data_IF_959223218060
#
_entry.id   IF_959223218060
#
_cell.length_a   1.000
_cell.length_b   1.000
_cell.length_c   1.000
_cell.angle_alpha   90.00
_cell.angle_beta   90.00
_cell.angle_gamma   90.00
#
_symmetry.space_group_name_H-M   'P 1'
#
loop_
_entity.id
_entity.type
_entity.pdbx_description
1 polymer ?
#
# COMPACT_ATOMS: atom_id res chain seq x y z
N UNK A 1 66.44 -21.08 -9.69
CA UNK A 1 66.53 -21.09 -8.50
C UNK A 1 65.62 -20.01 -7.60
N UNK A 2 64.87 -20.18 -7.00
CA UNK A 2 64.30 -20.43 -5.72
C UNK A 2 63.73 -18.95 -5.40
N UNK A 3 62.56 -18.90 -4.82
CA UNK A 3 61.96 -19.46 -4.04
C UNK A 3 62.25 -18.05 -2.52
N UNK A 4 60.78 -17.39 -1.94
CA UNK A 4 59.93 -17.95 -1.15
C UNK A 4 58.69 -16.49 -1.41
N UNK A 5 57.47 -16.83 -1.47
CA UNK A 5 56.73 -17.02 -0.20
C UNK A 5 57.05 -16.19 1.32
N UNK A 6 55.80 -14.76 1.57
CA UNK A 6 55.65 -14.48 2.51
C UNK A 6 53.58 -14.21 2.42
N UNK A 7 52.95 -14.15 2.24
CA UNK A 7 51.91 -14.12 3.26
C UNK A 7 52.06 -12.89 4.69
N UNK A 8 51.13 -12.16 4.81
CA UNK A 8 50.53 -11.64 5.41
C UNK A 8 49.45 -10.74 5.50
N UNK A 9 48.03 -11.05 5.41
CA UNK A 9 47.32 -10.18 6.42
C UNK A 9 46.92 -8.75 6.07
N UNK A 10 46.13 -8.09 5.45
CA UNK A 10 45.21 -7.33 5.23
C UNK A 10 43.72 -8.02 4.86
N UNK A 11 43.41 -9.01 6.03
CA UNK A 11 41.71 -8.80 6.07
C UNK A 11 40.86 -7.75 6.23
N UNK A 12 39.95 -7.77 5.42
CA UNK A 12 38.46 -7.60 5.59
C UNK A 12 38.19 -6.31 6.83
N UNK A 13 38.09 -5.34 6.23
CA UNK A 13 36.98 -4.68 6.56
C UNK A 13 35.90 -4.20 5.35
N UNK A 14 35.12 -5.32 4.46
CA UNK A 14 34.29 -4.87 4.22
C UNK A 14 33.94 -3.73 4.24
N UNK A 15 33.82 -2.24 3.72
CA UNK A 15 32.58 -1.58 3.41
C UNK A 15 31.48 -1.82 3.03
N UNK A 16 30.83 -3.20 3.91
CA UNK A 16 29.82 -3.38 3.61
C UNK A 16 28.69 -3.01 4.50
N UNK A 17 28.39 -1.44 4.67
CA UNK A 17 27.70 -0.82 5.88
C UNK A 17 27.06 0.38 4.49
N UNK A 18 26.68 0.20 3.50
CA UNK A 18 26.17 1.51 2.53
C UNK A 18 24.26 0.52 1.94
N UNK A 19 24.16 -0.08 2.91
CA UNK A 19 22.75 -0.81 2.38
C UNK A 19 21.95 -0.57 3.54
N UNK A 20 21.68 0.07 4.55
CA UNK A 20 21.39 -0.09 5.79
C UNK A 20 21.23 2.05 5.44
N UNK A 21 19.96 1.91 4.62
CA UNK A 21 19.44 2.93 4.33
C UNK A 21 18.15 2.63 5.39
N UNK A 22 18.13 3.89 6.42
CA UNK A 22 17.16 4.41 7.34
C UNK A 22 15.81 4.12 6.46
N UNK A 23 15.48 2.55 7.37
CA UNK A 23 14.08 2.42 7.66
C UNK A 23 14.30 3.23 9.07
N UNK A 24 14.24 4.49 8.22
CA UNK A 24 13.37 5.34 9.56
C UNK A 24 12.34 5.01 9.82
N UNK A 25 11.51 4.89 11.15
CA UNK A 25 10.46 4.29 11.57
C UNK A 25 9.64 5.46 11.24
N UNK A 26 8.75 4.98 10.49
CA UNK A 26 7.70 5.85 9.45
C UNK A 26 7.25 6.39 10.76
N UNK A 27 7.23 7.73 11.45
CA UNK A 27 6.89 8.00 12.93
C UNK A 27 5.77 8.64 12.38
N UNK A 28 4.59 8.91 13.34
CA UNK A 28 3.47 9.73 12.92
C UNK A 28 4.22 11.25 13.72
N UNK A 29 3.83 12.25 12.42
CA UNK A 29 4.33 13.83 13.06
C UNK A 29 4.19 13.82 14.20
N UNK A 30 4.60 14.64 15.37
CA UNK A 30 4.19 15.03 16.76
C UNK A 30 2.94 15.81 17.00
N UNK A 31 2.81 16.77 16.57
CA UNK A 31 1.71 17.26 16.35
C UNK A 31 0.46 16.83 15.83
N UNK A 32 0.46 15.55 14.58
CA UNK A 32 -0.32 14.50 14.04
C UNK A 32 -1.16 13.78 15.47
N UNK A 33 0.01 12.96 15.67
CA UNK A 33 0.14 12.08 17.15
C UNK A 33 -0.58 12.98 18.53
N UNK A 34 -0.45 14.22 19.00
CA UNK A 34 -1.16 14.25 19.61
C UNK A 34 -2.73 14.65 19.40
N UNK A 35 -2.81 15.30 18.08
CA UNK A 35 -4.29 15.52 17.97
C UNK A 35 -5.17 14.08 17.73
N UNK A 36 -4.45 12.88 17.29
CA UNK A 36 -5.16 11.58 17.24
C UNK A 36 -5.43 11.25 18.42
N UNK A 37 -4.46 10.95 19.97
CA UNK A 37 -4.73 10.68 21.21
C UNK A 37 -5.67 11.92 22.18
N UNK A 38 -5.94 13.52 21.65
CA UNK A 38 -7.00 14.00 22.19
C UNK A 38 -8.08 13.49 21.53
N UNK A 39 -8.07 12.89 20.53
CA UNK A 39 -9.32 12.56 19.92
C UNK A 39 -9.48 11.19 20.33
N UNK A 40 -8.87 10.20 20.70
CA UNK A 40 -9.05 9.07 21.17
C UNK A 40 -9.09 9.09 22.78
N UNK A 41 -9.06 9.98 23.57
CA UNK A 41 -9.68 10.08 24.41
C UNK A 41 -11.29 11.01 24.63
N UNK A 42 -11.41 12.04 23.70
CA UNK A 42 -13.05 12.30 23.56
C UNK A 42 -13.59 11.33 23.70
N UNK A 43 -13.50 10.02 22.18
CA UNK A 43 -14.57 9.34 21.51
C UNK A 43 -14.17 7.87 22.23
N UNK A 44 -13.47 7.37 22.82
CA UNK A 44 -13.06 6.29 24.10
C UNK A 44 -13.02 6.46 25.18
N UNK A 45 -14.28 6.25 25.46
CA UNK A 45 -15.11 6.22 26.57
C UNK A 45 -14.83 4.44 27.64
N UNK A 46 -14.12 4.45 28.06
CA UNK A 46 -13.84 3.15 28.97
C UNK A 46 -14.67 1.71 28.04
N UNK A 47 -14.40 1.36 27.05
CA UNK A 47 -15.33 0.77 25.84
C UNK A 47 -15.07 -0.74 25.63
N UNK A 48 -15.15 -1.55 26.27
CA UNK A 48 -14.82 -3.35 26.52
C UNK A 48 -15.44 -3.57 25.12
N UNK A 49 -16.54 -3.08 24.20
CA UNK A 49 -16.34 -3.44 22.90
C UNK A 49 -15.30 -3.13 21.54
N UNK A 50 -14.38 -2.30 21.94
CA UNK A 50 -13.02 -1.78 21.34
C UNK A 50 -12.63 -2.84 20.69
N UNK A 51 -11.94 -3.86 22.43
CA UNK A 51 -11.44 -5.07 21.83
C UNK A 51 -11.93 -6.32 21.80
N UNK A 52 -13.03 -6.53 20.69
CA UNK A 52 -14.26 -7.59 20.80
C UNK A 52 -13.57 -8.55 19.62
N UNK A 53 -11.96 -8.39 19.20
CA UNK A 53 -11.03 -9.55 17.92
C UNK A 53 -11.58 -8.72 17.05
N UNK A 54 -12.42 -7.78 16.53
CA UNK A 54 -13.16 -7.19 15.07
C UNK A 54 -12.27 -5.83 14.64
N UNK A 55 -11.01 -6.07 14.53
CA UNK A 55 -10.68 -4.65 14.27
C UNK A 55 -11.06 -4.17 13.05
N UNK A 56 -11.49 -2.65 12.58
CA UNK A 56 -12.18 -2.28 11.01
C UNK A 56 -11.15 -2.39 10.36
N UNK A 57 -9.57 -2.40 10.59
CA UNK A 57 -8.64 -2.05 9.31
C UNK A 57 -7.13 -3.36 9.68
N UNK A 58 -7.26 -3.61 10.84
CA UNK A 58 -5.81 -3.84 11.04
C UNK A 58 -6.11 -6.00 10.75
N UNK A 59 -6.95 -6.44 10.22
CA UNK A 59 -6.92 -7.62 9.19
C UNK A 59 -6.43 -7.36 8.18
N UNK A 60 -6.69 -6.65 7.29
CA UNK A 60 -6.37 -5.58 5.93
C UNK A 60 -4.90 -5.59 6.07
N UNK A 61 -4.34 -4.77 7.18
CA UNK A 61 -3.16 -4.18 7.34
C UNK A 61 -2.34 -5.33 7.48
N UNK A 62 -2.57 -6.45 8.25
CA UNK A 62 -1.41 -7.74 8.55
C UNK A 62 -1.09 -8.63 6.87
N UNK A 63 -1.82 -8.02 6.27
CA UNK A 63 -1.81 -9.14 4.86
C UNK A 63 -1.10 -8.35 3.66
N UNK A 64 -0.83 -6.58 4.17
CA UNK A 64 -0.45 -5.59 3.34
C UNK A 64 0.74 -5.86 2.98
N UNK A 65 1.39 -6.58 3.48
CA UNK A 65 3.54 -6.41 3.21
C UNK A 65 3.73 -8.35 2.74
N UNK A 66 2.75 -9.23 3.27
CA UNK A 66 3.28 -10.48 3.58
C UNK A 66 2.65 -11.01 2.21
N UNK A 67 1.38 -10.74 1.57
CA UNK A 67 0.55 -11.29 0.72
C UNK A 67 0.21 -10.45 -0.96
N UNK A 68 0.66 -9.23 -0.81
CA UNK A 68 0.57 -8.21 -1.66
C UNK A 68 1.47 -7.96 -2.48
N UNK A 69 1.70 -7.77 -3.64
CA UNK A 69 2.67 -6.79 -4.19
C UNK A 69 2.10 -5.16 -4.58
N UNK A 70 3.26 -4.60 -4.50
CA UNK A 70 3.34 -3.16 -4.12
C UNK A 70 1.93 -2.33 -4.82
N UNK A 71 2.07 -2.63 -6.25
CA UNK A 71 0.22 -1.19 -6.81
C UNK A 71 -0.74 -1.91 -5.81
N UNK A 72 -0.76 -3.44 -5.32
CA UNK A 72 -2.12 -3.63 -4.65
C UNK A 72 -1.91 -2.76 -3.00
N UNK A 73 -1.04 -3.01 -2.70
CA UNK A 73 -0.58 -2.48 -1.30
C UNK A 73 -1.22 -1.40 -1.28
N UNK A 74 -0.81 -0.32 -2.78
CA UNK A 74 -0.93 0.78 -2.84
C UNK A 74 -2.40 1.97 -3.13
N UNK A 75 -3.33 0.54 -3.62
CA UNK A 75 -4.49 0.31 -4.02
C UNK A 75 -5.22 0.11 -2.33
N UNK A 76 -4.98 -0.53 -1.85
CA UNK A 76 -5.66 -1.29 -0.27
C UNK A 76 -5.39 0.22 0.55
N UNK A 77 -4.18 0.54 0.39
CA UNK A 77 -3.61 2.13 1.57
C UNK A 77 -4.93 2.94 0.88
N UNK A 78 -4.87 3.54 -0.12
CA UNK A 78 -5.89 4.34 -1.12
C UNK A 78 -7.12 3.71 -0.66
N UNK A 79 -7.46 2.84 -0.33
CA UNK A 79 -9.32 2.73 -0.05
C UNK A 79 -9.31 3.39 1.38
N UNK A 80 -8.39 2.39 2.57
CA UNK A 80 -8.36 2.60 3.82
C UNK A 80 -8.26 4.00 3.69
N UNK A 81 -7.69 4.95 2.95
CA UNK A 81 -7.78 6.34 3.29
C UNK A 81 -8.39 7.07 3.14
N UNK A 82 -9.64 6.42 2.01
CA UNK A 82 -11.04 7.33 2.27
C UNK A 82 -11.83 6.92 2.45
N UNK A 83 -11.32 5.70 2.67
CA UNK A 83 -12.78 5.55 4.39
C UNK A 83 -12.54 5.81 5.34
N UNK A 84 -11.25 6.35 6.28
CA UNK A 84 -10.85 7.62 7.25
C UNK A 84 -11.46 8.30 6.60
N UNK A 85 -11.13 9.11 5.64
CA UNK A 85 -11.69 10.58 5.39
C UNK A 85 -12.84 10.51 5.72
N UNK A 86 -14.26 9.52 4.95
CA UNK A 86 -15.81 9.78 5.28
C UNK A 86 -16.00 8.98 6.81
N UNK A 87 -15.28 8.30 7.33
CA UNK A 87 -15.53 8.09 8.61
C UNK A 87 -15.19 9.37 9.17
N UNK A 88 -14.31 10.60 10.05
CA UNK A 88 -13.71 11.55 10.05
C UNK A 88 -14.53 12.55 9.37
N UNK A 89 -15.16 12.98 8.26
CA UNK A 89 -16.17 13.71 7.91
C UNK A 89 -17.68 13.32 8.42
N UNK A 90 -18.33 12.37 8.95
CA UNK A 90 -19.08 12.17 9.30
C UNK A 90 -19.05 12.44 11.28
N UNK A 91 -18.10 12.07 12.01
CA UNK A 91 -17.38 12.61 13.52
C UNK A 91 -17.55 13.91 13.48
N UNK A 92 -17.16 14.84 12.41
CA UNK A 92 -17.31 16.28 12.00
C UNK A 92 -18.38 16.69 12.04
N UNK A 93 -19.51 16.42 11.20
CA UNK A 93 -20.50 16.90 11.07
C UNK A 93 -21.61 16.18 12.27
N UNK A 94 -21.16 15.40 13.28
CA UNK A 94 -21.67 14.90 14.08
C UNK A 94 -21.52 15.55 15.62
N UNK A 95 -20.43 16.22 15.71
CA UNK A 95 -19.82 16.51 16.90
C UNK A 95 -20.15 17.81 17.04
N UNK A 96 -20.80 18.38 18.03
CA UNK A 96 -20.81 19.32 18.67
C UNK A 96 -19.79 20.72 19.49
N UNK A 97 -18.95 19.69 19.79
CA UNK A 97 -17.35 20.59 20.36
C UNK A 97 -16.50 20.73 18.45
N UNK A 98 -16.58 22.54 18.92
CA UNK A 98 -15.15 23.13 17.97
C UNK A 98 -14.10 22.29 17.99
N UNK A 99 -13.62 22.52 18.82
CA UNK A 99 -12.09 21.82 19.12
C UNK A 99 -11.92 20.35 18.82
N UNK A 100 -12.97 19.28 19.23
CA UNK A 100 -12.60 18.28 18.25
C UNK A 100 -13.09 18.68 16.96
N UNK A 101 -13.78 18.97 16.08
CA UNK A 101 -13.99 19.55 14.42
C UNK A 101 -12.51 20.02 13.94
N UNK A 102 -12.09 20.79 15.13
CA UNK A 102 -10.69 21.68 14.23
C UNK A 102 -9.78 20.48 13.94
N UNK A 103 -9.58 19.10 15.44
CA UNK A 103 -8.53 17.80 15.41
C UNK A 103 -8.98 17.01 14.18
N UNK A 104 -10.21 16.93 13.59
CA UNK A 104 -10.80 16.40 13.04
C UNK A 104 -10.25 16.75 11.22
N UNK A 105 -10.59 17.58 11.15
CA UNK A 105 -9.67 18.54 10.13
C UNK A 105 -8.25 18.28 9.95
N UNK A 106 -7.36 18.54 11.49
CA UNK A 106 -6.23 18.60 11.33
C UNK A 106 -6.01 17.44 10.39
N UNK A 107 -6.46 15.99 11.38
CA UNK A 107 -5.88 14.72 11.03
C UNK A 107 -6.31 14.26 9.60
N UNK A 108 -7.70 14.99 8.94
CA UNK A 108 -7.86 14.82 7.80
C UNK A 108 -6.99 15.62 6.25
N UNK A 109 -6.59 16.47 6.92
CA UNK A 109 -5.73 17.54 5.86
C UNK A 109 -4.39 16.82 5.93
N UNK A 110 -3.92 16.03 7.03
CA UNK A 110 -2.32 14.86 6.79
C UNK A 110 -2.86 14.03 6.14
N UNK A 111 -3.47 13.41 6.21
CA UNK A 111 -4.40 11.95 5.76
C UNK A 111 -4.45 12.32 4.04
N UNK A 112 -4.97 13.57 3.96
CA UNK A 112 -4.99 13.76 2.31
C UNK A 112 -3.53 14.08 1.87
N UNK A 113 -2.98 14.81 2.58
CA UNK A 113 -1.50 14.84 1.67
C UNK A 113 -0.81 13.74 2.20
N UNK A 114 -0.48 12.55 2.70
CA UNK A 114 -0.35 11.59 2.94
C UNK A 114 -0.74 10.59 1.78
N UNK A 115 -1.93 11.05 1.19
CA UNK A 115 -2.41 9.92 -0.11
C UNK A 115 -2.11 10.59 -1.17
N UNK A 116 -2.18 12.29 -1.43
CA UNK A 116 -1.75 12.71 -2.67
C UNK A 116 -0.30 12.33 -3.08
N UNK A 117 0.67 12.36 -1.91
CA UNK A 117 2.48 12.01 -2.28
C UNK A 117 2.59 10.51 -2.67
N UNK A 118 2.26 9.74 -1.54
CA UNK A 118 2.52 8.34 -2.14
C UNK A 118 1.70 7.50 -2.15
N UNK A 119 0.09 7.82 -2.38
CA UNK A 119 -1.07 7.03 -3.03
C UNK A 119 -1.43 7.39 -4.45
N UNK A 120 -0.74 8.01 -5.47
CA UNK A 120 -2.05 9.07 -6.18
C UNK A 120 -2.60 8.11 -7.07
N UNK A 121 -3.90 8.86 -7.57
CA UNK A 121 -4.21 8.77 -8.76
C UNK A 121 -5.23 7.60 -9.24
N UNK A 122 -4.46 6.63 -9.65
CA UNK A 122 -5.34 5.41 -10.47
C UNK A 122 -5.82 4.05 -9.31
N UNK A 123 -5.90 4.39 -8.21
CA UNK A 123 -6.51 3.94 -6.69
C UNK A 123 -8.08 3.99 -6.44
N UNK A 124 -8.39 5.26 -7.12
CA UNK A 124 -10.08 5.71 -7.29
C UNK A 124 -10.72 4.79 -8.74
N UNK A 125 -9.94 5.25 -9.40
CA UNK A 125 -10.17 4.15 -10.82
C UNK A 125 -10.68 3.04 -11.09
N UNK A 126 -9.50 2.36 -10.18
CA UNK A 126 -9.34 1.08 -10.37
C UNK A 126 -10.33 0.38 -9.31
N UNK A 127 -10.99 1.06 -8.04
CA UNK A 127 -11.90 0.73 -7.27
C UNK A 127 -13.07 1.23 -7.57
N UNK A 128 -13.72 2.29 -8.59
CA UNK A 128 -14.88 2.31 -9.52
C UNK A 128 -15.09 0.84 -10.71
N UNK A 129 -13.79 0.37 -11.12
CA UNK A 129 -13.63 -0.62 -11.91
C UNK A 129 -14.68 -1.83 -11.21
N UNK A 130 -13.40 -1.59 -10.04
CA UNK A 130 -14.09 -3.07 -8.78
C UNK A 130 -15.76 -3.08 -8.81
N UNK A 131 -16.00 -2.07 -8.17
CA UNK A 131 -17.26 -2.02 -7.88
C UNK A 131 -18.54 -2.20 -8.81
N UNK A 132 -18.28 -1.64 -10.22
CA UNK A 132 -18.60 -2.09 -11.33
C UNK A 132 -18.70 -3.67 -12.17
N UNK A 133 -17.44 -4.06 -11.62
CA UNK A 133 -17.51 -5.64 -11.94
C UNK A 133 -18.08 -6.74 -10.98
N UNK A 134 -18.42 -6.00 -9.63
CA UNK A 134 -19.06 -6.51 -8.64
C UNK A 134 -20.72 -6.32 -8.82
N UNK A 135 -21.01 -5.46 -9.77
CA UNK A 135 -22.45 -4.77 -9.89
C UNK A 135 -23.00 -6.07 -10.97
N UNK A 136 -22.08 -6.55 -12.06
CA UNK A 136 -22.72 -7.52 -12.94
C UNK A 136 -23.35 -8.51 -12.83
N UNK A 137 -24.67 -8.63 -13.43
CA UNK A 137 -25.33 -9.70 -13.24
C UNK A 137 -25.13 -10.67 -14.02
N UNK A 138 -24.87 -11.89 -13.60
CA UNK A 138 -23.89 -13.15 -14.08
C UNK A 138 -24.91 -14.01 -14.56
N UNK A 139 -26.02 -13.94 -13.71
CA UNK A 139 -27.06 -14.59 -14.25
C UNK A 139 -28.23 -14.20 -15.48
N UNK A 140 -28.05 -12.92 -15.82
CA UNK A 140 -28.61 -12.17 -17.22
C UNK A 140 -28.25 -12.58 -18.40
N UNK A 141 -28.82 -13.24 -19.48
CA UNK A 141 -28.53 -14.02 -20.38
C UNK A 141 -28.08 -12.78 -21.24
N UNK A 142 -28.60 -11.78 -21.58
CA UNK A 142 -27.64 -10.70 -22.41
C UNK A 142 -26.15 -10.16 -21.65
N UNK A 143 -25.71 -10.05 -20.80
CA UNK A 143 -24.17 -9.98 -20.08
C UNK A 143 -23.87 -11.48 -20.52
N UNK A 144 -24.03 -12.38 -20.34
CA UNK A 144 -23.68 -13.72 -20.91
C UNK A 144 -23.20 -13.81 -22.17
N UNK A 145 -24.35 -13.38 -23.11
CA UNK A 145 -23.86 -13.30 -24.61
C UNK A 145 -22.84 -11.89 -24.71
N UNK A 146 -22.93 -10.61 -23.98
CA UNK A 146 -21.72 -9.83 -24.05
C UNK A 146 -20.25 -10.14 -23.93
N UNK A 147 -20.00 -11.11 -22.10
CA UNK A 147 -18.93 -11.65 -22.00
C UNK A 147 -18.43 -12.83 -23.04
N UNK A 148 -19.05 -13.23 -23.59
CA UNK A 148 -18.95 -14.07 -24.98
C UNK A 148 -18.08 -13.75 -26.15
N UNK A 149 -19.04 -12.49 -26.05
CA UNK A 149 -18.07 -11.92 -27.76
C UNK A 149 -17.06 -11.19 -27.44
N UNK A 150 -16.59 -10.72 -26.27
CA UNK A 150 -15.52 -9.88 -25.74
C UNK A 150 -14.23 -10.40 -25.19
N UNK A 151 -14.99 -12.03 -24.86
CA UNK A 151 -14.08 -12.82 -24.29
C UNK A 151 -12.69 -13.33 -24.76
N UNK A 152 -12.67 -13.20 -26.08
CA UNK A 152 -11.44 -13.02 -27.05
C UNK A 152 -10.54 -11.78 -26.69
N UNK A 153 -10.61 -10.90 -26.84
CA UNK A 153 -9.84 -9.53 -26.68
C UNK A 153 -9.59 -9.52 -25.21
N UNK A 154 -10.48 -9.98 -24.15
CA UNK A 154 -9.93 -10.19 -22.65
C UNK A 154 -8.73 -11.63 -22.54
N UNK A 155 -8.40 -12.21 -23.49
CA UNK A 155 -7.88 -13.38 -23.33
C UNK A 155 -6.49 -12.82 -23.90
N UNK A 156 -6.57 -12.23 -25.48
CA UNK A 156 -5.35 -11.40 -25.88
C UNK A 156 -4.79 -10.25 -24.78
N UNK A 157 -5.76 -9.24 -24.43
CA UNK A 157 -4.73 -8.57 -22.91
C UNK A 157 -4.01 -9.30 -21.82
N UNK A 158 -5.01 -10.28 -21.41
CA UNK A 158 -3.90 -10.95 -19.98
C UNK A 158 -2.85 -11.92 -20.44
N UNK A 159 -2.82 -12.20 -21.98
CA UNK A 159 -1.31 -13.00 -22.75
C UNK A 159 -0.51 -11.70 -22.42
N UNK A 160 -0.62 -10.71 -23.39
CA UNK A 160 0.41 -9.82 -23.56
C UNK A 160 0.55 -9.22 -22.01
N UNK A 161 -0.23 -9.12 -20.85
CA UNK A 161 0.13 -8.76 -19.70
C UNK A 161 1.46 -9.62 -19.11
N UNK A 162 1.15 -11.19 -19.20
CA UNK A 162 2.13 -11.85 -19.06
C UNK A 162 3.40 -11.77 -19.94
N UNK A 163 3.06 -11.60 -21.19
CA UNK A 163 4.45 -11.44 -22.29
C UNK A 163 5.42 -10.36 -21.58
N UNK A 164 4.57 -9.31 -21.21
CA UNK A 164 5.55 -8.12 -20.93
C UNK A 164 6.16 -8.30 -19.36
N UNK A 165 5.26 -8.90 -18.37
CA UNK A 165 6.03 -9.13 -17.48
C UNK A 165 7.41 -10.42 -17.14
N UNK A 166 7.11 -11.39 -18.62
CA UNK A 166 7.91 -12.37 -18.41
C UNK A 166 9.42 -11.13 -19.65
N UNK A 167 9.33 -10.46 -20.23
CA UNK A 167 10.37 -9.60 -20.73
C UNK A 167 10.95 -8.68 -19.66
N UNK A 168 10.12 -8.13 -18.96
CA UNK A 168 10.87 -7.60 -18.21
C UNK A 168 11.90 -8.63 -17.22
N UNK A 169 11.33 -9.55 -16.88
CA UNK A 169 12.76 -10.55 -15.78
C UNK A 169 13.68 -10.71 -16.46
N UNK A 170 13.62 -11.19 -18.11
CA UNK A 170 14.73 -11.69 -18.82
C UNK A 170 15.86 -10.23 -18.73
N UNK A 171 14.98 -9.01 -19.33
CA UNK A 171 15.77 -7.96 -18.87
C UNK A 171 16.30 -7.46 -17.51
N UNK A 172 15.97 -7.90 -16.42
CA UNK A 172 16.68 -7.80 -15.30
C UNK A 172 17.90 -8.99 -15.09
N UNK A 173 17.72 -10.48 -15.32
CA UNK A 173 18.17 -11.11 -15.61
C UNK A 173 20.03 -10.72 -16.44
N UNK A 174 19.81 -10.12 -17.79
CA UNK A 174 20.53 -10.55 -18.67
C UNK A 174 21.67 -8.62 -17.69
N UNK A 175 20.84 -7.59 -17.37
CA UNK A 175 21.84 -6.68 -16.57
C UNK A 175 22.24 -7.14 -15.20
N UNK A 176 22.24 -8.24 -14.40
CA UNK A 176 22.83 -8.96 -13.07
C UNK A 176 24.06 -9.67 -13.77
N UNK A 177 23.79 -10.54 -14.38
CA UNK A 177 24.56 -10.91 -15.20
C UNK A 177 25.94 -10.67 -15.90
N UNK A 178 25.53 -9.64 -16.72
CA UNK A 178 26.57 -8.65 -17.20
C UNK A 178 27.37 -7.82 -16.26
N UNK A 179 26.77 -7.44 -15.03
CA UNK A 179 27.63 -6.97 -13.89
C UNK A 179 28.05 -7.68 -13.23
N UNK A 180 27.72 -8.99 -13.00
CA UNK A 180 28.67 -10.02 -12.42
C UNK A 180 30.19 -10.70 -13.56
N UNK A 181 29.95 -10.20 -15.26
CA UNK A 181 31.18 -10.62 -15.64
C UNK A 181 32.25 -9.19 -15.51
N UNK A 182 31.85 -8.42 -15.36
CA UNK A 182 32.48 -7.03 -15.17
C UNK A 182 33.21 -6.79 -13.94
#
# INVERSE_FOLDING_TARGET
MTAQNTMAFFWGVCLLTSGWMTYGEASVPENLDKSIDELKAYYIKDDHELHNAHPVFLRALKDLKVNLEEPEQNLLMSIIMDTYSRIFTRMENDSLDEATKERLAHVQEHLKKLKENYFPGKSAELKTYAETLWAIKEDDPVIQRKALFELKRVYREATQLRNLKNKERRRRQAKITKKQKS
#
